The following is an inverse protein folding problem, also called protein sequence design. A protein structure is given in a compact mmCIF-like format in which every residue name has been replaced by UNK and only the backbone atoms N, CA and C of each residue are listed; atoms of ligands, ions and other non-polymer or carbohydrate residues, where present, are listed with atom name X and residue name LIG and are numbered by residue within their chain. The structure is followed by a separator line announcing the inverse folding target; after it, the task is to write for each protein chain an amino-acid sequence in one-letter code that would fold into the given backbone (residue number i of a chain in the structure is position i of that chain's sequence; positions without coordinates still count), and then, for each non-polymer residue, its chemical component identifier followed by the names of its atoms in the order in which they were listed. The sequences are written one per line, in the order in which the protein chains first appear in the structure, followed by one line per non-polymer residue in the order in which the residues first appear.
data_IF_932402571917
#
_entry.id   IF_932402571917
#
_cell.length_a   1.000
_cell.length_b   1.000
_cell.length_c   1.000
_cell.angle_alpha   90.00
_cell.angle_beta   90.00
_cell.angle_gamma   90.00
#
_symmetry.space_group_name_H-M   'P 1'
#
loop_
_entity.id
_entity.type
_entity.pdbx_description
1 polymer ?
#
# COMPACT_ATOMS: atom_id res chain seq x y z
N UNK A 1 -19.61 -11.06 -1.01
CA UNK A 1 -17.87 -10.63 -0.89
C UNK A 1 -16.80 -10.35 -1.58
N UNK A 2 -17.20 -10.18 -2.66
CA UNK A 2 -16.01 -8.77 -3.33
C UNK A 2 -16.37 -7.14 -2.47
N UNK A 3 -17.64 -6.59 -2.23
CA UNK A 3 -17.39 -5.57 -1.79
C UNK A 3 -16.67 -5.16 0.03
N UNK A 4 -16.60 -6.46 0.14
CA UNK A 4 -15.93 -6.67 1.63
C UNK A 4 -14.63 -6.81 1.85
N UNK A 5 -14.13 -6.95 0.62
CA UNK A 5 -12.67 -7.23 -0.22
C UNK A 5 -12.09 -5.80 -0.49
N UNK A 6 -12.80 -5.27 -1.14
CA UNK A 6 -12.47 -4.27 -1.84
C UNK A 6 -12.47 -2.93 -0.80
N UNK A 7 -13.59 -2.84 0.28
CA UNK A 7 -13.38 -1.76 1.30
C UNK A 7 -11.83 -2.41 2.22
N UNK A 8 -11.76 -3.32 2.63
CA UNK A 8 -10.61 -3.36 2.98
C UNK A 8 -8.95 -3.17 2.25
N UNK A 9 -9.00 -3.30 1.11
CA UNK A 9 -8.03 -2.75 0.50
C UNK A 9 -8.08 -1.29 0.01
N UNK A 10 -8.98 -0.74 0.11
CA UNK A 10 -9.43 0.98 -0.16
C UNK A 10 -9.18 1.25 1.56
N UNK A 11 -9.73 0.60 2.28
CA UNK A 11 -8.86 1.13 3.91
C UNK A 11 -7.24 1.26 4.00
N UNK A 12 -6.77 -0.10 3.82
CA UNK A 12 -5.15 -0.24 3.78
C UNK A 12 -4.96 1.13 3.09
N UNK A 13 -4.89 1.56 2.06
CA UNK A 13 -4.57 2.50 0.83
C UNK A 13 -4.73 3.49 1.26
N UNK A 14 -5.93 3.92 1.78
CA UNK A 14 -6.59 5.13 2.86
C UNK A 14 -5.26 5.72 4.17
N UNK A 15 -5.49 4.37 4.69
CA UNK A 15 -4.33 4.63 6.02
C UNK A 15 -2.90 4.94 5.61
N UNK A 16 -2.34 4.15 5.11
CA UNK A 16 -0.84 4.35 3.97
C UNK A 16 -0.80 5.37 3.48
N UNK A 17 -1.29 6.22 3.16
CA UNK A 17 -1.92 7.56 2.30
C UNK A 17 -1.85 8.87 3.62
N UNK A 18 -2.98 8.73 4.63
CA UNK A 18 -2.60 9.28 6.01
C UNK A 18 -1.30 9.65 6.25
N UNK A 19 -0.83 8.23 6.51
CA UNK A 19 0.91 8.30 6.84
C UNK A 19 1.87 8.90 6.22
N UNK A 20 1.38 8.75 4.89
CA UNK A 20 2.63 9.86 4.15
C UNK A 20 2.57 11.18 3.65
N UNK A 21 1.42 11.25 3.64
CA UNK A 21 0.77 12.94 4.16
C UNK A 21 1.35 13.45 5.50
N UNK A 22 0.98 12.74 6.56
CA UNK A 22 1.27 13.33 7.69
C UNK A 22 2.78 13.30 8.10
N UNK A 23 3.79 12.74 7.52
CA UNK A 23 5.12 12.61 6.66
C UNK A 23 5.43 14.38 6.69
N UNK A 24 5.07 14.10 5.08
CA UNK A 24 5.08 15.27 3.66
C UNK A 24 4.94 16.82 4.69
N UNK A 25 3.52 16.47 5.19
CA UNK A 25 3.06 17.68 5.75
C UNK A 25 3.55 18.31 6.74
N UNK A 26 3.83 17.22 8.24
CA UNK A 26 4.79 17.82 9.43
C UNK A 26 6.14 18.53 8.73
N UNK A 27 6.67 18.45 7.82
CA UNK A 27 7.52 19.72 7.42
C UNK A 27 7.02 20.99 7.22
N UNK A 28 6.03 21.07 6.69
CA UNK A 28 5.93 22.48 6.15
C UNK A 28 4.86 22.93 7.29
N UNK A 29 3.82 22.32 7.70
CA UNK A 29 3.03 22.57 9.13
C UNK A 29 3.26 21.73 10.47
N UNK A 30 3.81 22.89 12.01
CA UNK A 30 3.98 22.98 12.87
C UNK A 30 2.85 22.03 13.58
N UNK A 31 2.06 22.39 13.48
CA UNK A 31 0.69 21.32 13.60
C UNK A 31 0.52 20.54 13.57
N UNK A 32 1.08 19.80 12.39
CA UNK A 32 0.48 18.17 11.90
C UNK A 32 1.67 17.33 12.46
N UNK A 33 2.71 18.24 13.58
CA UNK A 33 3.63 17.35 14.43
C UNK A 33 3.04 16.52 15.32
N UNK A 34 1.98 16.88 16.19
CA UNK A 34 1.14 16.20 17.06
C UNK A 34 0.71 15.21 16.72
N UNK A 35 0.29 14.96 15.42
CA UNK A 35 -0.72 13.66 14.66
C UNK A 35 0.47 12.87 14.80
N UNK A 36 1.66 12.75 14.63
CA UNK A 36 2.46 11.36 13.88
C UNK A 36 2.65 10.59 14.85
N UNK A 37 2.14 10.91 16.37
CA UNK A 37 2.08 10.19 17.24
C UNK A 37 1.34 8.39 16.73
N UNK A 38 0.24 8.87 15.72
CA UNK A 38 -0.53 7.93 15.36
C UNK A 38 -0.24 7.36 13.95
N UNK A 39 1.41 7.68 13.54
CA UNK A 39 1.75 6.73 12.16
C UNK A 39 2.12 5.87 12.45
N UNK A 40 2.41 4.87 13.69
CA UNK A 40 2.43 3.67 14.18
C UNK A 40 1.69 2.74 14.23
N UNK A 41 0.48 3.15 14.66
CA UNK A 41 -1.16 2.65 14.71
C UNK A 41 -1.51 2.55 13.59
N UNK A 42 -1.67 3.53 12.81
CA UNK A 42 -2.07 3.29 10.96
C UNK A 42 -1.21 2.64 10.17
N UNK A 43 0.03 2.35 10.56
CA UNK A 43 0.98 1.24 10.28
C UNK A 43 0.21 0.08 10.22
N UNK A 44 0.76 0.17 11.54
CA UNK A 44 -0.20 -1.68 11.86
C UNK A 44 -1.76 -1.94 11.10
N UNK A 45 -2.72 -1.10 11.31
CA UNK A 45 -4.07 -0.74 10.69
C UNK A 45 -3.91 -0.85 9.33
N UNK A 46 -3.00 -0.45 8.52
CA UNK A 46 -2.99 -0.88 7.19
C UNK A 46 -1.99 -2.37 6.49
N UNK A 47 -1.37 -2.89 7.23
CA UNK A 47 -1.06 -4.42 7.17
C UNK A 47 -2.21 -5.28 7.41
N UNK A 48 -2.87 -4.96 9.26
CA UNK A 48 -3.96 -5.62 9.10
C UNK A 48 -4.99 -5.85 8.22
N UNK A 49 -5.40 -4.45 7.68
CA UNK A 49 -6.62 -4.94 6.76
C UNK A 49 -5.76 -5.10 5.33
N UNK A 50 -4.77 -5.11 5.13
CA UNK A 50 -4.37 -5.52 4.33
C UNK A 50 -4.20 -7.18 4.30
N UNK A 51 -4.03 -7.66 5.20
CA UNK A 51 -4.07 -9.67 5.56
C UNK A 51 -5.45 -9.46 5.58
N UNK A 52 -6.58 -8.82 5.95
CA UNK A 52 -8.05 -8.75 5.79
C UNK A 52 -8.21 -9.11 4.37
N UNK A 53 -7.91 -8.21 3.29
CA UNK A 53 -8.18 -8.58 2.29
C UNK A 53 -7.49 -9.80 1.32
N UNK A 54 -6.76 -10.06 1.75
CA UNK A 54 -5.27 -11.34 1.15
C UNK A 54 -6.50 -12.33 2.37
N UNK A 55 -7.00 -12.70 3.45
CA UNK A 55 -7.89 -13.54 3.89
C UNK A 55 -8.48 -14.01 2.64
N UNK A 56 -9.43 -12.98 2.35
CA UNK A 56 -10.80 -12.72 1.90
C UNK A 56 -10.93 -13.26 0.44
N UNK A 57 -10.19 -12.96 -0.26
CA UNK A 57 -9.22 -13.38 -1.44
C UNK A 57 -9.05 -14.70 -1.51
N UNK A 58 -7.84 -15.74 -0.42
CA UNK A 58 -7.40 -16.72 0.03
C UNK A 58 -8.84 -17.37 0.13
N UNK A 59 -9.70 -17.33 0.77
CA UNK A 59 -10.98 -17.91 0.95
C UNK A 59 -12.02 -18.21 -0.11
N UNK A 60 -12.34 -17.01 -0.48
CA UNK A 60 -13.71 -17.11 -1.13
C UNK A 60 -13.65 -17.06 -3.00
N UNK A 61 -12.27 -17.08 -3.22
CA UNK A 61 -11.48 -17.05 -4.99
C UNK A 61 -10.60 -17.81 -5.06
N UNK A 62 -9.23 -17.63 -4.55
CA UNK A 62 -8.63 -18.44 -4.73
C UNK A 62 -8.45 -19.85 -3.98
N UNK A 63 -9.89 -19.88 -3.23
CA UNK A 63 -9.94 -21.48 -2.20
C UNK A 63 -8.64 -22.11 -1.69
N UNK A 64 -7.88 -21.20 -1.00
CA UNK A 64 -6.74 -21.98 -0.76
C UNK A 64 -5.91 -22.87 -1.54
N UNK A 65 -6.11 -22.65 -3.47
CA UNK A 65 -5.02 -23.22 -4.27
C UNK A 65 -3.97 -21.49 -4.75
N UNK A 66 -3.34 -21.83 -3.92
CA UNK A 66 -2.15 -20.71 -4.42
C UNK A 66 -1.62 -20.46 -5.99
N UNK A 67 -1.14 -21.60 -6.83
CA UNK A 67 -1.23 -21.15 -8.00
C UNK A 67 -2.62 -20.61 -8.54
N UNK A 68 -4.19 -20.35 -8.12
CA UNK A 68 -4.97 -19.39 -9.06
C UNK A 68 -4.82 -18.29 -8.78
N UNK A 69 -3.77 -17.76 -8.29
CA UNK A 69 -3.50 -16.03 -7.94
C UNK A 69 -3.06 -15.75 -9.73
N UNK A 70 -2.41 -16.75 -10.24
CA UNK A 70 -1.60 -16.64 -11.94
C UNK A 70 -2.28 -17.27 -12.85
N UNK A 71 -2.84 -18.58 -12.38
CA UNK A 71 -3.63 -19.20 -13.73
C UNK A 71 -5.06 -18.86 -13.40
N UNK A 72 -5.99 -19.11 -14.45
CA UNK A 72 -7.41 -18.55 -14.61
C UNK A 72 -7.69 -19.69 -15.38
N UNK A 73 -8.81 -20.44 -15.20
CA UNK A 73 -9.33 -21.93 -16.14
C UNK A 73 -9.92 -20.81 -17.73
N UNK A 74 -9.71 -21.58 -18.09
CA UNK A 74 -9.85 -21.10 -19.58
C UNK A 74 -10.76 -22.02 -20.67
N UNK A 75 -12.10 -22.06 -20.52
CA UNK A 75 -13.12 -22.79 -21.23
C UNK A 75 -12.81 -23.05 -22.95
N UNK A 76 -12.19 -22.11 -23.35
CA UNK A 76 -11.68 -22.55 -24.47
C UNK A 76 -10.54 -23.23 -24.69
N UNK A 77 -9.40 -23.35 -23.78
CA UNK A 77 -8.31 -24.26 -24.10
C UNK A 77 -8.60 -25.54 -23.12
N UNK A 78 -10.04 -25.96 -22.44
CA UNK A 78 -10.52 -26.90 -21.25
C UNK A 78 -9.12 -26.85 -19.90
N UNK A 79 -8.34 -26.01 -20.05
CA UNK A 79 -7.44 -25.82 -18.78
C UNK A 79 -7.25 -24.50 -17.82
N UNK A 80 -6.19 -24.82 -17.17
CA UNK A 80 -5.80 -23.66 -16.26
C UNK A 80 -4.51 -23.20 -17.57
N UNK A 81 -5.12 -21.74 -17.43
CA UNK A 81 -3.71 -21.00 -18.64
C UNK A 81 -3.18 -20.10 -17.74
N UNK A 82 -1.89 -19.52 -17.45
CA UNK A 82 -1.45 -18.07 -16.67
C UNK A 82 -1.87 -17.00 -17.73
N UNK A 83 -2.58 -15.98 -16.87
CA UNK A 83 -3.26 -14.62 -17.18
C UNK A 83 -2.02 -13.34 -16.73
N UNK A 84 -1.35 -13.17 -17.98
CA UNK A 84 -0.37 -12.56 -17.69
C UNK A 84 -0.37 -11.04 -16.83
N UNK A 85 -1.11 -9.97 -17.21
CA UNK A 85 -1.67 -9.00 -16.38
C UNK A 85 -2.24 -9.28 -15.07
N UNK A 86 -2.93 -10.27 -14.79
CA UNK A 86 -3.41 -10.73 -13.21
C UNK A 86 -2.68 -10.95 -12.48
N UNK A 87 -1.67 -12.34 -13.14
CA UNK A 87 -0.53 -12.67 -12.74
C UNK A 87 0.66 -11.56 -12.06
N UNK A 88 1.05 -10.94 -12.80
CA UNK A 88 1.66 -9.59 -12.64
C UNK A 88 0.94 -8.53 -11.51
N UNK A 89 -0.57 -8.34 -11.40
CA UNK A 89 -0.68 -7.76 -10.98
C UNK A 89 -1.24 -8.47 -9.17
N UNK A 90 -1.16 -9.28 -9.64
CA UNK A 90 -1.46 -10.55 -7.83
C UNK A 90 0.28 -10.72 -7.30
N UNK A 91 1.23 -10.27 -7.85
CA UNK A 91 2.65 -10.29 -7.88
C UNK A 91 3.27 -9.14 -7.41
N UNK A 92 2.66 -7.99 -7.66
CA UNK A 92 2.66 -6.78 -7.01
C UNK A 92 2.14 -6.94 -5.72
N UNK A 93 0.74 -7.25 -5.79
CA UNK A 93 -0.35 -7.51 -4.41
C UNK A 93 0.75 -8.59 -3.25
N UNK A 94 1.43 -9.10 -3.95
CA UNK A 94 2.03 -10.15 -3.26
C UNK A 94 3.59 -9.66 -2.30
N UNK A 95 4.12 -8.96 -3.58
CA UNK A 95 5.81 -8.32 -3.24
C UNK A 95 4.80 -7.44 -2.23
N UNK A 96 3.91 -6.40 -1.91
CA UNK A 96 3.56 -5.41 -1.05
C UNK A 96 3.27 -5.99 0.29
N UNK A 97 2.50 -7.29 0.13
CA UNK A 97 2.16 -8.01 1.64
C UNK A 97 3.65 -7.88 2.10
N UNK A 98 4.48 -8.66 1.26
CA UNK A 98 5.60 -8.98 2.30
C UNK A 98 6.23 -7.53 2.74
N UNK A 99 6.36 -6.55 1.94
CA UNK A 99 6.94 -5.20 2.80
C UNK A 99 6.21 -4.74 4.10
N UNK A 100 4.27 -4.92 4.14
CA UNK A 100 3.73 -4.14 4.86
C UNK A 100 4.11 -5.49 6.16
N UNK A 101 4.25 -7.05 5.75
CA UNK A 101 4.14 -7.35 7.25
C UNK A 101 5.54 -7.31 7.94
N UNK A 102 6.66 -6.94 7.01
CA UNK A 102 8.39 -6.59 7.73
C UNK A 102 7.93 -5.19 8.25
N UNK A 103 7.22 -3.92 8.08
CA UNK A 103 7.08 -2.91 8.19
C UNK A 103 6.09 -2.86 9.67
N UNK A 104 4.98 -3.88 9.29
CA UNK A 104 4.43 -4.11 10.78
C UNK A 104 4.74 -4.74 11.19
N UNK A 105 5.42 -6.01 11.73
CA UNK A 105 6.17 -6.52 12.42
C UNK A 105 7.32 -5.94 13.39
N UNK A 106 8.01 -5.01 12.69
CA UNK A 106 9.05 -3.74 13.24
C UNK A 106 8.70 -2.88 13.85
N UNK A 107 7.27 -2.28 13.72
CA UNK A 107 6.30 -1.11 13.82
C UNK A 107 6.42 -1.19 15.56
N UNK A 108 7.76 -1.55 16.56
CA UNK A 108 7.12 -1.32 18.35
C UNK A 108 8.68 -1.13 18.73
N UNK A 109 8.72 -1.19 19.99
CA UNK A 109 10.06 -0.51 20.47
C UNK A 109 10.57 -2.29 20.90
N UNK A 110 10.52 -3.02 20.57
CA UNK A 110 11.72 -4.10 21.04
C UNK A 110 12.50 -3.84 19.64
N UNK A 111 11.66 -4.22 18.36
CA UNK A 111 12.37 -4.25 17.20
C UNK A 111 13.51 -2.79 17.09
N UNK A 112 13.15 -1.73 17.56
CA UNK A 112 13.99 -0.51 17.56
C UNK A 112 15.08 -0.84 18.61
N UNK A 113 14.52 -1.24 19.61
CA UNK A 113 16.14 -1.44 20.45
C UNK A 113 17.20 -2.84 19.80
N UNK A 114 16.42 -3.89 19.32
CA UNK A 114 17.18 -4.68 18.46
C UNK A 114 17.83 -4.35 17.11
N UNK A 115 17.18 -3.87 16.67
CA UNK A 115 18.07 -3.35 15.35
C UNK A 115 18.58 -2.28 15.68
N UNK A 116 18.39 -1.23 16.30
CA UNK A 116 19.29 0.21 16.69
C UNK A 116 18.58 0.90 15.78
N UNK A 117 18.50 2.60 15.89
CA UNK A 117 17.78 3.62 15.49
C UNK A 117 17.58 3.72 13.53
N UNK A 118 19.54 3.42 13.67
CA UNK A 118 19.81 3.88 12.48
C UNK A 118 19.16 2.88 11.30
N UNK A 119 19.42 1.56 11.46
CA UNK A 119 18.88 0.24 10.72
C UNK A 119 17.14 0.78 11.19
N UNK A 120 16.58 0.58 12.20
CA UNK A 120 15.23 0.40 12.13
C UNK A 120 14.53 1.55 11.33
N UNK A 121 15.46 2.86 11.14
CA UNK A 121 14.80 4.36 10.34
C UNK A 121 14.97 3.83 9.20
N UNK A 122 15.71 3.02 8.88
CA UNK A 122 15.97 2.28 7.22
C UNK A 122 15.23 1.33 6.53
N UNK A 123 14.67 0.22 7.31
CA UNK A 123 13.55 -0.78 7.66
C UNK A 123 12.24 0.13 7.29
N UNK A 124 11.77 1.43 7.86
CA UNK A 124 10.25 2.07 7.45
C UNK A 124 11.03 2.93 6.89
N UNK A 125 11.83 3.42 6.09
CA UNK A 125 11.62 3.78 5.05
C UNK A 125 11.45 3.27 3.64
N UNK A 126 10.83 1.99 3.36
CA UNK A 126 10.97 1.31 2.58
C UNK A 126 9.28 1.13 2.51
N UNK A 127 9.02 1.78 3.04
CA UNK A 127 7.26 2.56 2.96
C UNK A 127 7.28 2.90 1.62
N UNK A 128 8.14 3.86 1.28
CA UNK A 128 8.17 4.74 0.07
C UNK A 128 8.09 2.96 -1.35
N UNK A 129 8.88 2.18 -0.68
CA UNK A 129 9.06 1.03 -1.93
C UNK A 129 7.38 0.58 -2.15
N UNK A 130 7.27 0.30 -0.79
CA UNK A 130 5.77 -0.37 -0.10
C UNK A 130 4.36 0.20 -0.94
N UNK A 131 4.40 1.98 -1.10
CA UNK A 131 3.41 2.86 -1.34
C UNK A 131 3.46 2.54 -3.04
N UNK A 132 4.68 2.37 -3.31
CA UNK A 132 4.41 2.23 -5.27
C UNK A 132 4.04 1.30 -5.48
N UNK A 133 4.60 -0.33 -5.28
CA UNK A 133 3.96 -1.70 -5.23
C UNK A 133 2.04 -2.12 -4.91
N UNK A 134 1.41 -1.09 -4.09
CA UNK A 134 0.19 -0.87 -3.80
C UNK A 134 -0.42 -0.27 -5.06
N UNK A 135 0.43 1.24 -5.46
CA UNK A 135 -0.30 1.93 -6.39
C UNK A 135 -0.39 0.71 -7.61
N UNK A 136 0.90 0.64 -8.18
CA UNK A 136 0.69 -0.10 -9.19
C UNK A 136 -0.02 -1.11 -9.39
N UNK A 137 -0.11 -2.16 -8.37
CA UNK A 137 -1.15 -3.48 -7.79
C UNK A 137 -2.74 -2.65 -8.40
N UNK A 138 -2.72 -1.72 -7.19
CA UNK A 138 -4.03 -0.79 -7.17
C UNK A 138 -4.99 -0.24 -8.81
N UNK A 139 -3.49 0.63 -9.23
CA UNK A 139 -3.91 0.85 -10.37
C UNK A 139 -4.57 -0.50 -11.68
N UNK A 140 -3.40 -1.60 -11.56
CA UNK A 140 -3.37 -2.66 -12.69
C UNK A 140 -4.95 -3.10 -12.75
N UNK A 141 -5.99 -3.24 -11.50
CA UNK A 141 -7.08 -3.72 -11.27
C UNK A 141 -8.19 -2.90 -11.56
N UNK A 142 -7.86 -1.11 -10.73
CA UNK A 142 -9.22 -0.69 -11.44
C UNK A 142 -8.87 -0.36 -12.76
N UNK A 143 -7.63 0.15 -13.53
CA UNK A 143 -7.99 0.58 -15.01
C UNK A 143 -7.60 -0.19 -15.68
N UNK A 144 -7.07 -1.25 -15.66
CA UNK A 144 -6.61 -2.44 -16.70
C UNK A 144 -7.33 -3.58 -16.71
N UNK A 145 -7.59 -4.20 -15.82
CA UNK A 145 -7.98 -5.75 -15.37
C UNK A 145 -9.54 -5.49 -16.10
N UNK A 146 -10.45 -4.37 -15.39
CA UNK A 146 -11.29 -4.61 -16.41
C UNK A 146 -12.00 -2.74 -16.88
N UNK A 147 -11.10 -2.48 -17.73
CA UNK A 147 -11.59 -1.02 -18.66
C UNK A 147 -13.39 -0.96 -18.63
N UNK A 148 -13.77 -1.62 -18.82
CA UNK A 148 -15.39 -1.18 -19.57
C UNK A 148 -16.37 -1.52 -18.03
N UNK A 149 -15.84 -1.24 -17.02
CA UNK A 149 -16.16 -1.23 -15.59
C UNK A 149 -15.98 0.31 -14.87
N UNK A 150 -17.30 1.02 -15.33
CA UNK A 150 -17.18 2.29 -14.38
C UNK A 150 -16.75 1.89 -13.41
N UNK A 151 -15.79 2.55 -12.36
CA UNK A 151 -15.53 2.96 -11.28
C UNK A 151 -15.29 4.17 -10.73
N UNK A 152 -16.38 4.60 -10.17
CA UNK A 152 -16.14 6.12 -9.30
C UNK A 152 -14.89 6.40 -8.52
N UNK A 153 -14.02 4.64 -7.80
CA UNK A 153 -13.27 4.98 -6.92
C UNK A 153 -11.50 5.70 -8.30
N UNK A 154 -11.64 5.61 -9.06
CA UNK A 154 -10.34 5.63 -9.93
C UNK A 154 -10.38 7.00 -9.87
N UNK A 155 -11.39 8.01 -9.55
CA UNK A 155 -11.09 9.84 -9.00
C UNK A 155 -10.78 9.68 -7.43
N UNK A 156 -11.11 8.94 -6.97
CA UNK A 156 -10.51 9.28 -5.80
C UNK A 156 -9.25 8.91 -5.55
N UNK A 157 -8.68 7.76 -6.34
CA UNK A 157 -7.58 7.09 -5.99
C UNK A 157 -6.39 8.01 -6.90
N UNK A 158 -6.58 8.52 -8.09
CA UNK A 158 -6.22 9.41 -8.88
C UNK A 158 -5.42 10.92 -8.05
N UNK A 159 -6.54 11.37 -7.47
CA UNK A 159 -6.52 12.33 -6.44
C UNK A 159 -6.02 12.20 -5.28
N UNK A 160 -5.73 10.83 -4.37
CA UNK A 160 -4.97 10.71 -3.16
C UNK A 160 -3.43 10.55 -3.53
N UNK A 161 -3.28 10.06 -4.77
CA UNK A 161 -2.45 9.61 -4.97
C UNK A 161 -1.30 11.19 -5.65
N UNK A 162 -2.04 12.19 -6.31
CA UNK A 162 -1.68 13.20 -6.49
C UNK A 162 -1.25 14.54 -5.35
N UNK A 163 -2.33 14.27 -4.45
CA UNK A 163 -1.71 14.47 -3.23
C UNK A 163 -0.76 14.33 -2.16
N UNK A 164 -0.54 13.14 -2.14
CA UNK A 164 0.29 12.11 -1.81
C UNK A 164 1.98 12.67 -2.18
N UNK A 165 1.97 12.47 -3.51
CA UNK A 165 2.78 13.55 -4.59
C UNK A 165 3.65 14.99 -4.49
N UNK A 166 2.51 15.56 -4.52
CA UNK A 166 2.64 16.85 -4.25
C UNK A 166 3.17 17.46 -2.57
N UNK A 167 2.22 16.80 -1.89
CA UNK A 167 2.99 17.25 -0.31
C UNK A 167 4.47 16.54 -0.08
N UNK A 168 4.38 15.40 -0.79
CA UNK A 168 6.24 15.02 -0.54
C UNK A 168 6.87 15.87 -1.19
N UNK A 169 6.89 16.52 -2.44
CA UNK A 169 7.93 17.12 -3.48
C UNK A 169 7.92 18.75 -2.62
N UNK A 170 6.74 19.45 -1.80
CA UNK A 170 6.09 20.48 -0.94
C UNK A 170 7.30 20.19 0.33
N UNK A 171 7.30 19.11 0.83
CA UNK A 171 7.44 18.84 1.83
C UNK A 171 9.43 18.63 1.88
N UNK A 172 9.81 18.02 0.44
CA UNK A 172 11.31 17.93 0.21
C UNK A 172 12.02 19.63 0.03
N UNK A 173 10.99 20.69 -0.51
CA UNK A 173 11.53 21.87 -0.89
C UNK A 173 11.91 22.42 0.25
N UNK A 174 10.91 22.54 1.10
CA UNK A 174 11.14 23.25 2.43
C UNK A 174 12.51 22.64 3.35
N UNK A 175 12.55 21.00 2.83
CA UNK A 175 13.60 20.37 3.84
C UNK A 175 15.06 21.26 2.97
N UNK A 176 15.35 21.33 2.02
CA UNK A 176 16.48 21.61 1.31
C UNK A 176 16.44 22.99 1.69
N UNK A 177 15.30 24.31 1.88
CA UNK A 177 15.46 25.23 1.99
C UNK A 177 15.84 25.54 3.52
N UNK A 178 15.43 24.71 4.88
CA UNK A 178 15.73 24.84 5.82
C UNK A 178 17.37 24.55 6.29
N UNK A 179 17.76 23.18 4.99
CA UNK A 179 18.90 22.60 5.40
C UNK A 179 20.12 24.11 4.50
N UNK A 180 19.74 24.49 3.91
CA UNK A 180 20.68 25.78 3.26
C UNK A 180 20.87 26.92 3.89
N UNK A 181 20.06 27.31 5.17
CA UNK A 181 19.76 28.00 5.88
C UNK A 181 20.90 28.09 7.14
N UNK A 182 21.07 26.73 7.61
CA UNK A 182 21.98 26.23 8.57
C UNK A 182 23.91 26.20 7.70
#
# INVERSE_FOLDING_TARGET
MHAWNRAFADVSLLFLSVILLLGSLSKVFKTIRKWLVWRRELGIWTGVTAIVHVLILLDGWVQWEVFRFFFVFSPFAGDWVLHPGFALGNLLGIVALVYVLILMLTSNTISKKILGLKAWKHVQQTVHVFYHMVILHTAYFIFIHNPDSPNWLQAPFIITITLVWLSSLIGFWFTVKETRRK
#
